data_IF_761583015638
#
_entry.id   IF_761583015638
#
_cell.length_a   1.000
_cell.length_b   1.000
_cell.length_c   1.000
_cell.angle_alpha   90.00
_cell.angle_beta   90.00
_cell.angle_gamma   90.00
#
_symmetry.space_group_name_H-M   'P 1'
#
loop_
_entity.id
_entity.type
_entity.pdbx_description
1 polymer ?
#
# COMPACT_ATOMS: atom_id res chain seq x y z
N UNK A 1 8.98 0.53 -41.54
CA UNK A 1 10.20 1.40 -41.07
C UNK A 1 10.11 1.62 -39.81
N UNK A 2 11.75 1.60 -39.60
CA UNK A 2 12.45 1.64 -38.01
C UNK A 2 12.80 2.43 -37.31
N UNK A 3 12.28 4.45 -38.16
CA UNK A 3 12.45 5.25 -37.24
C UNK A 3 12.00 5.87 -36.22
N UNK A 4 10.51 5.21 -36.12
CA UNK A 4 9.59 5.70 -35.49
C UNK A 4 9.53 4.47 -33.77
N UNK A 5 10.32 3.33 -34.12
CA UNK A 5 10.66 2.88 -32.72
C UNK A 5 12.25 4.08 -32.15
N UNK A 6 12.96 3.88 -32.89
CA UNK A 6 14.10 4.74 -32.44
C UNK A 6 13.79 6.12 -31.67
N UNK A 7 12.93 6.74 -31.74
CA UNK A 7 12.49 8.09 -31.28
C UNK A 7 11.78 7.74 -30.20
N UNK A 8 10.98 6.89 -29.81
CA UNK A 8 10.71 6.52 -28.65
C UNK A 8 11.52 5.89 -27.54
N UNK A 9 12.06 5.05 -28.36
CA UNK A 9 13.35 4.58 -27.40
C UNK A 9 14.60 5.42 -26.67
N UNK A 10 15.12 7.14 -27.58
CA UNK A 10 15.96 8.03 -27.13
C UNK A 10 14.90 8.95 -26.44
N UNK A 11 13.86 9.02 -26.17
CA UNK A 11 12.56 9.40 -25.26
C UNK A 11 12.84 9.08 -24.21
N UNK A 12 12.10 8.44 -23.30
CA UNK A 12 12.60 7.42 -22.47
C UNK A 12 13.88 7.32 -21.85
N UNK A 13 15.57 7.47 -22.84
CA UNK A 13 16.60 7.46 -22.33
C UNK A 13 17.16 8.86 -21.74
N UNK A 14 16.14 9.77 -22.30
CA UNK A 14 16.29 11.04 -21.41
C UNK A 14 15.74 11.64 -20.53
N UNK A 15 14.23 10.64 -20.30
CA UNK A 15 13.62 11.08 -18.83
C UNK A 15 14.45 10.12 -17.73
N UNK A 16 15.66 10.78 -17.34
CA UNK A 16 15.54 10.05 -16.00
C UNK A 16 15.51 10.82 -14.96
N UNK A 17 14.98 9.57 -13.89
CA UNK A 17 14.24 10.84 -12.65
C UNK A 17 14.94 10.97 -12.00
N UNK A 18 14.92 12.23 -11.03
CA UNK A 18 15.50 12.10 -9.86
C UNK A 18 14.36 11.47 -8.33
N UNK A 19 15.19 9.89 -8.27
CA UNK A 19 14.73 9.45 -7.48
C UNK A 19 14.33 9.51 -6.03
N UNK A 20 14.82 10.91 -5.96
CA UNK A 20 14.41 11.27 -4.56
C UNK A 20 13.57 12.47 -4.77
N UNK A 21 13.13 12.34 -5.65
CA UNK A 21 11.42 13.49 -6.21
C UNK A 21 10.73 12.52 -6.74
N UNK A 22 9.46 12.64 -5.90
CA UNK A 22 8.17 11.43 -6.13
C UNK A 22 7.67 12.29 -7.16
N UNK A 23 7.42 13.41 -6.99
CA UNK A 23 6.71 14.26 -8.39
C UNK A 23 6.95 13.88 -9.74
N UNK A 24 8.97 14.05 -9.66
CA UNK A 24 9.55 13.78 -11.08
C UNK A 24 9.16 12.91 -11.50
N UNK A 25 9.94 11.60 -10.58
CA UNK A 25 9.23 10.08 -11.00
C UNK A 25 7.89 9.62 -11.67
N UNK A 26 6.68 10.40 -10.61
CA UNK A 26 5.27 10.43 -11.37
C UNK A 26 5.41 10.40 -12.62
N UNK A 27 6.00 12.13 -12.95
CA UNK A 27 5.65 12.94 -13.85
C UNK A 27 6.23 11.80 -15.31
N UNK A 28 7.21 11.31 -15.14
CA UNK A 28 8.51 10.88 -15.92
C UNK A 28 8.19 9.69 -16.60
N UNK A 29 8.20 8.63 -15.45
CA UNK A 29 7.46 7.23 -15.12
C UNK A 29 5.98 6.54 -14.61
N UNK A 30 5.50 7.36 -13.66
CA UNK A 30 4.26 7.36 -13.51
C UNK A 30 3.38 7.21 -14.88
N UNK A 31 1.53 6.49 -14.17
CA UNK A 31 0.46 7.00 -15.16
C UNK A 31 -0.30 7.95 -14.31
N UNK A 32 -1.64 8.60 -14.98
CA UNK A 32 -2.44 8.86 -14.45
C UNK A 32 -3.00 8.35 -13.29
N UNK A 33 -2.82 6.78 -13.55
CA UNK A 33 -4.04 5.67 -12.64
C UNK A 33 -2.74 5.95 -11.54
N UNK A 34 -1.40 5.83 -11.35
CA UNK A 34 -0.32 5.89 -9.97
C UNK A 34 -0.58 6.87 -9.67
N UNK A 35 -0.73 8.00 -9.91
CA UNK A 35 -0.83 9.19 -9.08
C UNK A 35 -2.36 9.50 -9.03
N UNK A 36 -3.05 9.01 -9.14
CA UNK A 36 -4.66 9.15 -8.65
C UNK A 36 -5.06 8.41 -7.97
N UNK A 37 -4.44 7.02 -7.54
CA UNK A 37 -4.17 6.23 -6.84
C UNK A 37 -3.52 6.52 -5.45
N UNK A 38 -2.34 7.48 -5.89
CA UNK A 38 -1.23 8.04 -4.89
C UNK A 38 -2.37 9.13 -3.77
N UNK A 39 -2.74 9.70 -4.55
CA UNK A 39 -3.65 11.15 -4.44
C UNK A 39 -5.32 10.61 -3.21
N UNK A 40 -5.72 9.46 -3.54
CA UNK A 40 -6.34 8.29 -2.69
C UNK A 40 -5.81 8.26 -1.69
N UNK A 41 -4.67 7.28 -1.28
CA UNK A 41 -3.86 7.13 -0.10
C UNK A 41 -3.70 8.81 0.47
N UNK A 42 -3.15 9.86 0.03
CA UNK A 42 -3.33 11.08 0.69
C UNK A 42 -4.32 11.34 0.86
N UNK A 43 -5.47 11.09 0.44
CA UNK A 43 -6.52 11.89 0.88
C UNK A 43 -7.33 11.03 2.03
N UNK A 44 -7.07 9.67 1.82
CA UNK A 44 -7.12 8.77 2.90
C UNK A 44 -6.71 9.22 4.13
N UNK A 45 -5.03 9.60 3.88
CA UNK A 45 -4.82 9.81 5.54
C UNK A 45 -5.07 11.44 5.72
N UNK A 46 -5.76 12.13 5.30
CA UNK A 46 -6.01 13.69 5.97
C UNK A 46 -7.55 12.89 6.03
N UNK A 47 -8.54 12.49 6.12
CA UNK A 47 -9.77 12.20 6.19
C UNK A 47 -9.37 11.66 7.74
N UNK A 48 -8.60 11.07 7.03
CA UNK A 48 -8.48 9.64 8.87
C UNK A 48 -9.06 8.25 8.47
N UNK A 49 -9.26 8.30 7.01
CA UNK A 49 -9.50 6.58 6.84
C UNK A 49 -8.81 6.02 6.10
N UNK A 50 -8.87 4.80 6.58
CA UNK A 50 -7.90 3.58 6.41
C UNK A 50 -8.47 3.37 4.36
N UNK A 51 -7.40 2.75 4.36
CA UNK A 51 -7.16 2.68 2.68
C UNK A 51 -6.28 1.30 2.16
N UNK A 52 -8.02 0.55 2.06
CA UNK A 52 -6.84 -1.07 1.45
C UNK A 52 -5.85 -0.70 0.34
N UNK A 53 -4.70 -1.04 0.47
CA UNK A 53 -4.02 -1.18 -0.76
C UNK A 53 -4.39 -2.79 -1.64
N UNK A 54 -4.65 -3.00 -2.33
CA UNK A 54 -5.14 -4.04 -3.18
C UNK A 54 -3.58 -5.01 -3.74
N UNK A 55 -3.17 -4.76 -5.03
CA UNK A 55 -1.50 -5.61 -5.21
C UNK A 55 -0.77 -4.40 -6.03
N UNK A 56 0.27 -4.94 -7.18
CA UNK A 56 1.24 -4.24 -6.94
C UNK A 56 1.17 -2.72 -7.25
N UNK A 57 0.21 -2.51 -8.23
CA UNK A 57 0.12 -1.28 -8.97
C UNK A 57 -0.21 -0.04 -7.84
N UNK A 58 -1.35 -0.63 -6.70
CA UNK A 58 -1.82 0.27 -5.68
C UNK A 58 -0.67 0.48 -4.42
N UNK A 59 -0.02 -0.48 -4.50
CA UNK A 59 1.23 -0.96 -3.88
C UNK A 59 2.24 0.46 -3.99
N UNK A 60 2.67 0.19 -5.39
CA UNK A 60 3.52 1.31 -5.94
C UNK A 60 2.86 2.93 -5.34
N UNK A 61 1.34 3.06 -5.21
CA UNK A 61 0.95 4.70 -5.42
C UNK A 61 0.70 4.81 -4.11
N UNK A 62 0.70 3.73 -2.88
CA UNK A 62 0.86 4.14 -1.68
C UNK A 62 2.55 4.20 -1.37
N UNK A 63 3.11 4.01 -1.89
CA UNK A 63 4.72 3.93 -1.55
C UNK A 63 5.01 5.42 -1.92
N UNK A 64 4.59 6.07 -3.18
CA UNK A 64 4.78 7.48 -3.84
C UNK A 64 3.74 8.09 -2.73
N UNK A 65 2.54 8.03 -2.27
CA UNK A 65 1.93 8.73 -1.02
C UNK A 65 2.87 8.67 0.19
N UNK A 66 2.92 7.94 0.91
CA UNK A 66 4.23 7.81 2.12
C UNK A 66 5.52 8.21 1.74
N UNK A 67 6.26 8.59 0.70
CA UNK A 67 7.31 9.18 -0.10
C UNK A 67 7.17 10.60 0.29
N UNK A 68 5.61 11.23 -0.26
CA UNK A 68 5.20 12.50 0.13
C UNK A 68 5.17 12.76 0.90
N UNK A 69 4.53 12.00 2.11
CA UNK A 69 3.74 12.35 3.10
C UNK A 69 4.59 11.25 3.97
N UNK A 70 4.98 11.00 4.74
CA UNK A 70 5.48 9.89 5.59
C UNK A 70 4.18 9.67 6.93
N UNK A 71 3.54 10.37 7.02
CA UNK A 71 2.34 10.60 8.03
C UNK A 71 1.24 9.47 7.27
N UNK A 72 1.05 9.45 5.99
CA UNK A 72 0.09 8.92 5.26
C UNK A 72 0.27 7.43 5.20
N UNK A 73 1.51 6.80 6.12
CA UNK A 73 1.69 5.43 6.29
C UNK A 73 0.68 4.68 6.99
N UNK A 74 0.10 5.29 8.03
CA UNK A 74 -1.02 5.24 9.36
C UNK A 74 -2.27 5.08 8.73
N UNK A 75 -2.65 5.44 7.32
CA UNK A 75 -3.77 5.05 6.67
C UNK A 75 -3.60 4.14 5.58
N UNK A 76 -2.47 3.45 5.19
CA UNK A 76 -2.27 2.75 4.17
C UNK A 76 -2.10 0.94 5.01
N UNK A 77 -3.04 0.39 4.69
CA UNK A 77 -3.46 -1.27 4.88
C UNK A 77 -3.11 -2.26 3.94
N UNK A 78 -2.24 -3.25 4.02
CA UNK A 78 -1.82 -4.18 3.16
C UNK A 78 -2.63 -4.86 3.06
N UNK A 79 -3.40 -5.00 1.88
CA UNK A 79 -4.77 -6.19 1.94
C UNK A 79 -3.62 -7.56 1.52
N UNK A 80 -2.78 -8.02 0.58
CA UNK A 80 -2.49 -9.28 0.14
C UNK A 80 -1.17 -9.05 -0.25
N UNK A 81 -0.40 -9.88 -0.74
CA UNK A 81 1.37 -10.01 -1.26
C UNK A 81 0.60 -10.94 -2.77
N UNK A 82 0.67 -9.67 -4.19
CA UNK A 82 0.46 -9.98 -5.24
C UNK A 82 2.02 -11.08 -5.63
N UNK A 83 1.80 -11.93 -7.12
CA UNK A 83 2.57 -12.99 -7.42
C UNK A 83 3.35 -12.25 -8.27
N UNK A 84 3.18 -10.94 -8.19
CA UNK A 84 4.35 -10.21 -9.12
C UNK A 84 5.40 -10.12 -8.49
N UNK A 85 6.85 -10.20 -9.47
CA UNK A 85 7.88 -10.24 -8.70
C UNK A 85 7.95 -8.88 -7.48
N UNK A 86 7.79 -8.05 -8.12
CA UNK A 86 8.11 -6.93 -7.40
C UNK A 86 7.59 -6.49 -6.21
N UNK A 87 6.16 -6.85 -5.96
CA UNK A 87 5.20 -7.01 -5.06
C UNK A 87 5.76 -7.05 -3.25
N UNK A 88 6.57 -8.11 -3.36
CA UNK A 88 7.44 -8.03 -2.08
C UNK A 88 7.73 -6.63 -1.69
N UNK A 89 9.04 -6.48 -2.77
CA UNK A 89 9.82 -5.01 -2.75
C UNK A 89 8.97 -4.10 -2.28
N UNK A 90 7.56 -3.91 -2.87
CA UNK A 90 7.05 -2.61 -1.78
C UNK A 90 6.86 -3.07 -0.99
N UNK A 91 5.88 -4.13 -0.57
CA UNK A 91 5.79 -3.89 0.73
C UNK A 91 6.81 -3.76 1.94
N UNK A 92 7.67 -4.53 1.65
CA UNK A 92 8.95 -4.48 1.96
C UNK A 92 9.87 -2.81 2.86
N UNK A 93 9.56 -2.11 1.43
CA UNK A 93 9.85 -0.57 1.32
C UNK A 93 8.58 0.37 2.23
N UNK A 94 7.45 -0.28 2.05
CA UNK A 94 6.81 0.33 2.48
C UNK A 94 6.37 -0.09 4.15
N UNK A 95 7.39 -1.08 4.88
CA UNK A 95 7.33 -1.87 5.76
C UNK A 95 6.05 -2.44 6.40
N UNK A 96 5.02 -2.93 5.48
CA UNK A 96 3.83 -3.36 5.76
C UNK A 96 3.83 -4.70 5.59
N UNK A 97 2.84 -5.42 6.19
CA UNK A 97 2.79 -6.80 6.74
C UNK A 97 1.69 -7.31 5.76
N UNK A 98 1.46 -8.00 4.68
CA UNK A 98 0.32 -8.07 4.49
C UNK A 98 -1.18 -9.06 4.71
N UNK A 99 -2.08 -8.79 4.92
CA UNK A 99 -2.91 -10.07 5.78
C UNK A 99 -3.16 -11.65 5.18
N UNK A 100 -2.90 -11.30 3.76
CA UNK A 100 -2.89 -12.72 2.98
C UNK A 100 -1.62 -12.79 1.80
N UNK A 101 -1.97 -14.38 1.84
CA UNK A 101 -0.72 -14.57 1.03
C UNK A 101 -1.61 -15.84 0.20
N UNK A 102 -2.04 -15.42 -0.77
CA UNK A 102 -2.84 -16.45 -1.13
C UNK A 102 -3.10 -17.12 -2.61
N UNK A 103 -1.79 -16.39 -3.34
CA UNK A 103 -1.10 -16.28 -4.87
C UNK A 103 -2.15 -15.54 -5.91
N UNK A 104 -2.78 -14.31 -5.56
CA UNK A 104 -3.58 -13.73 -5.72
C UNK A 104 -2.50 -12.83 -6.79
N UNK A 105 -3.54 -12.80 -8.15
CA UNK A 105 -2.85 -11.65 -8.88
C UNK A 105 -3.79 -11.17 -10.15
N UNK A 106 -5.02 -11.64 -9.69
CA UNK A 106 -5.94 -10.96 -10.40
C UNK A 106 -6.14 -9.16 -10.87
N UNK A 107 -5.95 -8.50 -10.02
CA UNK A 107 -6.21 -7.10 -9.28
C UNK A 107 -7.60 -6.70 -9.37
N UNK A 108 -7.78 -5.41 -9.58
CA UNK A 108 -9.34 -4.99 -9.86
C UNK A 108 -9.67 -4.74 -8.56
N UNK A 109 -9.13 -4.79 -7.37
CA UNK A 109 -9.66 -5.14 -6.30
C UNK A 109 -9.70 -6.28 -5.25
N UNK A 110 -9.72 -7.38 -5.99
CA UNK A 110 -10.40 -8.19 -5.69
C UNK A 110 -9.33 -8.58 -4.01
N UNK A 111 -8.07 -8.56 -4.02
CA UNK A 111 -7.30 -9.04 -2.63
C UNK A 111 -7.84 -8.07 -1.80
N UNK A 112 -8.42 -6.62 -2.29
CA UNK A 112 -8.54 -5.49 -1.37
C UNK A 112 -10.26 -6.06 -0.18
N UNK A 113 -10.59 -6.22 -1.49
CA UNK A 113 -12.33 -7.03 -1.07
C UNK A 113 -12.09 -8.23 -0.33
N UNK A 114 -11.35 -9.05 -0.72
CA UNK A 114 -11.31 -10.54 0.28
C UNK A 114 -10.77 -10.57 1.80
N UNK A 115 -10.34 -9.09 1.93
CA UNK A 115 -9.00 -8.66 3.23
C UNK A 115 -10.46 -8.30 4.31
N UNK A 116 -11.55 -7.65 3.46
CA UNK A 116 -12.87 -7.04 4.60
C UNK A 116 -13.24 -8.00 5.74
N UNK A 117 -13.62 -9.34 4.94
CA UNK A 117 -14.14 -9.69 6.38
C UNK A 117 -13.02 -9.91 7.72
N UNK A 118 -12.03 -10.06 7.08
CA UNK A 118 -10.71 -10.35 8.20
C UNK A 118 -10.37 -8.75 9.20
N UNK A 119 -10.62 -7.77 8.38
CA UNK A 119 -11.00 -6.84 9.12
C UNK A 119 -11.94 -6.60 10.10
N UNK A 120 -13.40 -6.75 9.29
CA UNK A 120 -14.63 -6.89 10.04
C UNK A 120 -14.35 -8.05 11.94
N UNK A 121 -13.55 -9.31 11.33
CA UNK A 121 -13.58 -10.06 12.33
C UNK A 121 -12.53 -9.92 13.82
N UNK A 122 -11.44 -8.88 12.97
CA UNK A 122 -10.52 -8.12 14.01
C UNK A 122 -11.00 -7.03 14.62
N UNK A 123 -11.99 -6.46 14.14
CA UNK A 123 -13.02 -5.45 14.83
C UNK A 123 -14.26 -5.57 15.96
N UNK A 124 -14.78 -6.70 15.64
CA UNK A 124 -15.38 -7.71 16.35
C UNK A 124 -14.67 -8.12 17.46
N UNK A 125 -13.61 -8.39 17.73
CA UNK A 125 -12.97 -9.29 18.73
C UNK A 125 -12.49 -8.26 19.22
N UNK A 126 -12.21 -6.63 18.73
CA UNK A 126 -11.32 -5.59 20.02
C UNK A 126 -12.58 -4.95 20.14
N UNK A 127 -13.81 -4.92 20.02
CA UNK A 127 -15.26 -4.10 20.60
C UNK A 127 -15.25 -5.08 21.32
N UNK A 128 -15.49 -6.62 21.34
CA UNK A 128 -16.20 -7.14 22.29
C UNK A 128 -15.28 -8.34 23.16
N UNK A 129 -13.84 -7.87 23.50
CA UNK A 129 -12.96 -8.23 24.47
C UNK A 129 -13.02 -7.39 25.19
N UNK A 130 -13.27 -7.53 26.72
CA UNK A 130 -12.92 -7.05 27.75
C UNK A 130 -11.43 -6.59 28.57
N UNK A 131 -10.82 -5.66 28.83
CA UNK A 131 -9.60 -5.56 29.31
C UNK A 131 -9.62 -6.42 30.46
N UNK A 132 -8.34 -6.70 30.87
CA UNK A 132 -8.10 -6.83 32.33
C UNK A 132 -8.47 -6.29 33.46
N UNK A 133 -8.73 -4.59 33.39
CA UNK A 133 -9.11 -4.31 34.49
C UNK A 133 -10.44 -3.88 34.46
N UNK A 134 -11.58 -4.40 33.47
CA UNK A 134 -12.91 -4.35 33.15
C UNK A 134 -13.14 -5.99 33.47
N UNK A 135 -12.40 -7.09 33.66
CA UNK A 135 -12.70 -8.28 33.82
C UNK A 135 -12.11 -8.72 35.46
N UNK A 136 -11.73 -7.56 36.08
CA UNK A 136 -11.46 -7.81 37.37
C UNK A 136 -10.03 -8.43 37.56
N UNK A 137 -9.22 -8.91 36.66
CA UNK A 137 -8.00 -9.30 36.16
C UNK A 137 -6.49 -8.77 36.74
N UNK A 138 -5.86 -9.30 37.59
CA UNK A 138 -5.08 -8.24 37.88
C UNK A 138 -3.66 -8.75 36.14
N UNK A 139 -3.06 -7.69 36.34
CA UNK A 139 -2.18 -7.38 34.68
C UNK A 139 -0.95 -8.80 35.34
N UNK A 140 -0.87 -9.59 34.11
CA UNK A 140 0.41 -10.44 34.27
C UNK A 140 1.73 -9.53 34.74
N UNK A 141 2.17 -10.17 35.40
CA UNK A 141 3.63 -9.36 36.01
C UNK A 141 4.27 -10.81 35.76
N UNK A 142 5.76 -10.79 34.50
CA UNK A 142 6.73 -11.47 34.41
C UNK A 142 7.13 -11.89 35.59
N UNK A 143 7.54 -13.77 36.10
CA UNK A 143 8.01 -13.61 36.70
C UNK A 143 9.63 -13.82 36.26
N UNK A 144 10.72 -12.75 36.64
CA UNK A 144 12.33 -12.98 36.71
C UNK A 144 12.71 -14.48 37.05
#
# INVERSE_FOLDING_TARGET
>A
DSSTSRGLGDVYKRQVPNPDDVLDVLSKLGGFDIAGLCGMFLGGALAGVPVLMDGFISGVAALCAVRLCPAASKAVFASHCSTEPAARLVLEALGKTPLLTAGLHLGEGTGAVASIPLWDMALAVYEGCYSFAEGGIAPYTPQC
#
